data_IF_059609214282
#
_entry.id   IF_059609214282
#
_cell.length_a   1.000
_cell.length_b   1.000
_cell.length_c   1.000
_cell.angle_alpha   90.00
_cell.angle_beta   90.00
_cell.angle_gamma   90.00
#
_symmetry.space_group_name_H-M   'P 1'
#
loop_
_entity.id
_entity.type
_entity.pdbx_description
1 polymer ?
#
# COMPACT_ATOMS: atom_id res chain seq x y z
N UNK A 1 22.27 19.07 28.03
CA UNK A 1 23.11 19.03 26.54
C UNK A 1 22.21 19.40 25.03
N UNK A 2 20.83 18.40 25.26
CA UNK A 2 20.03 18.88 23.70
C UNK A 2 19.55 20.37 23.53
N UNK A 3 19.18 20.88 24.11
CA UNK A 3 18.36 22.41 24.44
C UNK A 3 19.60 23.25 24.02
N UNK A 4 21.11 23.60 24.76
CA UNK A 4 22.28 24.17 24.10
C UNK A 4 22.51 24.13 23.35
N UNK A 5 22.42 22.67 22.27
CA UNK A 5 22.60 22.39 20.93
C UNK A 5 21.61 23.00 19.98
N UNK A 6 20.56 23.39 20.14
CA UNK A 6 19.16 23.45 19.63
C UNK A 6 19.57 25.24 19.27
N UNK A 7 19.98 25.61 20.56
CA UNK A 7 20.14 27.28 20.29
C UNK A 7 20.94 27.30 19.83
N UNK A 8 22.32 26.44 19.56
CA UNK A 8 23.77 26.83 18.44
C UNK A 8 23.07 26.49 17.42
N UNK A 9 22.49 25.78 16.72
CA UNK A 9 21.74 26.21 15.26
C UNK A 9 20.47 27.01 15.56
N UNK A 10 20.29 27.59 15.81
CA UNK A 10 19.16 28.68 16.07
C UNK A 10 20.20 29.70 15.85
N UNK A 11 21.07 30.02 16.53
CA UNK A 11 22.13 31.11 16.31
C UNK A 11 22.94 30.90 15.04
N UNK A 12 23.59 29.77 14.61
CA UNK A 12 23.84 29.60 13.61
C UNK A 12 22.83 30.01 12.26
N UNK A 13 21.29 29.62 12.42
CA UNK A 13 20.76 30.18 11.51
C UNK A 13 20.46 31.84 10.95
N UNK A 14 20.12 32.65 12.45
CA UNK A 14 20.19 33.59 11.98
C UNK A 14 21.41 34.50 12.05
N UNK A 15 22.63 33.80 12.67
CA UNK A 15 23.59 34.93 11.28
C UNK A 15 24.36 34.74 10.55
N UNK A 16 23.42 33.60 9.81
CA UNK A 16 23.52 33.33 8.23
C UNK A 16 22.24 34.21 8.00
N UNK A 17 21.82 34.85 8.35
CA UNK A 17 20.26 35.69 7.92
C UNK A 17 19.39 34.87 7.32
N UNK A 18 19.24 33.00 7.62
CA UNK A 18 18.20 32.48 6.87
C UNK A 18 16.73 32.58 7.61
N UNK A 19 15.95 32.21 7.31
CA UNK A 19 14.20 32.36 7.84
C UNK A 19 14.68 31.31 7.73
N UNK A 20 13.41 30.78 9.56
CA UNK A 20 13.58 28.96 9.24
C UNK A 20 12.63 28.62 8.23
N UNK A 21 11.83 29.08 7.40
CA UNK A 21 10.84 28.75 6.25
C UNK A 21 11.95 28.74 4.87
N UNK A 22 12.72 29.34 4.53
CA UNK A 22 13.82 29.05 4.00
C UNK A 22 14.88 27.60 4.65
N UNK A 23 15.10 27.60 5.46
CA UNK A 23 16.17 26.75 6.13
C UNK A 23 14.92 25.10 6.13
N UNK A 24 13.54 26.00 5.79
CA UNK A 24 12.76 24.69 5.76
C UNK A 24 12.47 23.77 4.52
N UNK A 25 12.30 24.93 3.09
CA UNK A 25 12.45 24.64 1.77
C UNK A 25 13.75 23.90 1.74
N UNK A 26 14.85 24.33 1.94
CA UNK A 26 16.17 23.91 1.50
C UNK A 26 16.64 22.14 1.99
N UNK A 27 16.32 22.40 3.36
CA UNK A 27 16.37 20.59 4.14
C UNK A 27 15.42 20.01 3.87
N UNK A 28 14.19 20.64 3.63
CA UNK A 28 12.67 19.78 3.53
C UNK A 28 12.54 18.90 4.16
N UNK A 29 12.83 20.08 5.72
CA UNK A 29 11.82 19.56 7.08
C UNK A 29 11.21 20.37 7.52
N UNK A 30 10.08 20.13 7.84
CA UNK A 30 9.22 20.71 8.12
C UNK A 30 9.35 22.12 9.02
N UNK A 31 8.49 23.48 8.60
CA UNK A 31 9.48 24.35 9.77
C UNK A 31 8.79 23.62 11.55
N UNK A 32 8.00 23.13 11.72
CA UNK A 32 7.64 22.88 13.16
C UNK A 32 8.56 21.62 13.37
N UNK A 33 9.14 20.90 12.63
CA UNK A 33 10.38 19.92 13.23
C UNK A 33 11.36 20.74 12.81
N UNK A 34 12.15 21.60 12.92
CA UNK A 34 13.18 22.80 12.81
C UNK A 34 12.78 23.45 13.52
N UNK A 35 11.87 23.82 14.38
CA UNK A 35 11.51 24.94 15.81
C UNK A 35 11.55 23.49 16.17
N UNK A 36 11.29 22.45 16.86
CA UNK A 36 11.48 22.10 17.76
C UNK A 36 13.38 21.16 17.79
N UNK A 37 13.64 21.59 16.73
CA UNK A 37 15.19 20.72 17.12
C UNK A 37 15.56 22.23 17.72
N UNK A 38 15.43 23.73 17.37
CA UNK A 38 16.25 24.59 17.86
C UNK A 38 15.40 25.02 19.73
N UNK A 39 14.51 24.48 19.56
CA UNK A 39 14.23 24.42 20.86
C UNK A 39 14.56 23.38 22.01
N UNK A 40 15.27 23.27 21.33
CA UNK A 40 15.72 21.56 21.92
C UNK A 40 14.41 20.08 22.38
N UNK A 41 13.70 20.94 21.66
CA UNK A 41 12.51 19.78 22.72
C UNK A 41 12.47 18.46 21.64
N UNK A 42 13.18 17.57 21.49
CA UNK A 42 13.69 16.29 21.20
C UNK A 42 12.41 15.24 21.72
N UNK A 43 11.82 15.56 22.95
CA UNK A 43 10.65 14.26 22.81
C UNK A 43 9.50 14.37 22.49
N UNK A 44 8.95 15.51 22.15
CA UNK A 44 8.24 15.95 20.77
C UNK A 44 8.41 15.28 19.25
N UNK A 45 9.17 14.94 19.33
CA UNK A 45 9.26 14.10 18.04
C UNK A 45 8.82 13.03 17.62
N UNK A 46 8.36 12.35 18.51
CA UNK A 46 7.41 10.71 18.79
C UNK A 46 8.58 9.32 18.61
N UNK A 47 9.97 9.52 17.43
CA UNK A 47 11.05 8.91 17.37
C UNK A 47 12.24 9.36 17.48
N UNK A 48 12.83 8.99 18.36
CA UNK A 48 14.86 9.52 18.41
C UNK A 48 15.34 9.66 16.88
N UNK A 49 14.96 8.36 16.47
CA UNK A 49 15.75 7.96 15.24
C UNK A 49 15.22 8.81 14.48
N UNK A 50 14.46 9.65 13.98
CA UNK A 50 13.70 10.61 13.13
C UNK A 50 14.47 12.17 13.73
N UNK A 51 14.51 12.17 14.63
CA UNK A 51 15.08 13.40 15.66
C UNK A 51 16.76 13.02 15.17
N UNK A 52 17.48 12.02 15.30
CA UNK A 52 18.73 12.01 14.47
C UNK A 52 18.92 11.99 13.38
N UNK A 53 18.04 11.83 12.56
CA UNK A 53 18.24 12.35 11.13
C UNK A 53 18.00 13.50 10.70
N UNK A 54 16.89 14.32 11.67
CA UNK A 54 17.19 15.81 11.29
C UNK A 54 18.04 16.57 11.70
N UNK A 55 18.31 15.99 13.02
CA UNK A 55 19.21 17.09 13.48
C UNK A 55 21.06 16.59 12.94
N UNK A 56 20.91 15.41 11.96
CA UNK A 56 22.29 15.41 11.04
C UNK A 56 21.64 16.59 9.98
N UNK A 57 20.95 16.23 9.42
CA UNK A 57 20.61 17.36 8.33
C UNK A 57 20.70 18.80 8.15
N UNK A 58 19.93 19.37 9.20
CA UNK A 58 20.10 20.60 9.60
C UNK A 58 21.65 21.05 10.32
N UNK A 59 22.15 20.21 10.65
CA UNK A 59 23.57 20.61 11.54
C UNK A 59 24.34 20.61 9.96
N UNK A 60 23.81 19.26 8.88
CA UNK A 60 24.99 19.44 7.65
C UNK A 60 24.88 20.75 6.85
N UNK A 61 23.49 21.32 6.73
CA UNK A 61 23.25 22.76 6.11
C UNK A 61 23.65 23.80 6.65
N UNK A 62 23.88 23.80 8.03
CA UNK A 62 24.46 24.85 8.87
C UNK A 62 25.65 24.60 9.00
N UNK A 63 26.51 23.47 9.13
CA UNK A 63 28.01 23.39 8.54
C UNK A 63 28.30 22.96 10.35
N UNK A 64 27.59 22.86 11.24
CA UNK A 64 27.19 22.76 12.85
C UNK A 64 27.93 21.23 12.88
N UNK A 65 28.89 20.86 13.71
CA UNK A 65 29.24 20.15 13.76
C UNK A 65 28.22 19.27 14.89
N UNK A 66 27.76 18.48 14.56
CA UNK A 66 26.63 17.50 15.71
C UNK A 66 26.71 16.14 16.05
N UNK A 67 28.29 15.34 15.74
CA UNK A 67 29.30 14.33 16.16
C UNK A 67 28.88 13.59 17.61
N UNK A 68 29.17 14.87 18.54
CA UNK A 68 29.23 14.72 19.62
C UNK A 68 27.75 14.44 20.64
N UNK A 69 26.89 15.43 19.95
CA UNK A 69 25.27 15.21 20.34
C UNK A 69 24.35 13.87 19.96
N UNK A 70 24.93 13.86 18.62
CA UNK A 70 24.19 12.83 18.02
C UNK A 70 25.05 11.56 18.68
N UNK A 71 26.23 11.04 19.34
CA UNK A 71 26.50 9.93 20.46
C UNK A 71 25.91 10.50 21.50
N UNK A 72 25.63 11.46 22.13
CA UNK A 72 24.76 11.09 23.38
C UNK A 72 23.13 11.25 23.18
N UNK A 73 22.66 11.23 21.92
CA UNK A 73 21.51 10.85 21.61
C UNK A 73 21.09 9.40 22.03
N UNK A 74 20.35 8.94 22.35
CA UNK A 74 19.51 7.47 23.05
C UNK A 74 19.34 6.86 22.08
N UNK A 75 19.60 5.44 21.48
CA UNK A 75 19.32 5.02 20.47
C UNK A 75 17.67 4.68 20.13
N UNK A 76 17.54 5.27 18.99
CA UNK A 76 15.96 5.04 19.09
C UNK A 76 15.46 3.39 18.59
N UNK A 77 14.84 3.03 19.78
CA UNK A 77 14.35 1.89 19.49
C UNK A 77 13.23 2.31 19.07
N UNK A 78 12.97 1.32 18.27
CA UNK A 78 11.86 1.73 17.19
C UNK A 78 10.06 1.74 18.27
N UNK A 79 9.88 2.84 18.56
CA UNK A 79 8.88 2.43 19.86
C UNK A 79 7.40 2.99 19.05
N UNK A 80 6.51 2.15 19.56
CA UNK A 80 5.58 1.58 18.67
C UNK A 80 4.25 2.88 18.10
N UNK A 81 3.39 2.44 17.93
CA UNK A 81 2.44 3.21 16.23
C UNK A 81 2.44 5.28 17.18
N UNK A 82 2.66 5.26 18.33
CA UNK A 82 2.59 6.84 18.79
C UNK A 82 3.30 7.54 18.27
N UNK A 83 4.58 6.77 18.20
CA UNK A 83 5.96 7.50 17.34
C UNK A 83 6.14 7.57 15.84
N UNK A 84 5.31 7.25 15.10
CA UNK A 84 4.97 7.37 13.77
C UNK A 84 4.01 8.51 13.58
N UNK A 85 3.68 9.11 14.51
CA UNK A 85 2.13 10.24 14.01
C UNK A 85 2.37 11.14 13.27
N UNK A 86 3.66 11.75 12.92
CA UNK A 86 3.94 12.64 11.58
C UNK A 86 3.63 12.56 10.52
N UNK A 87 4.39 10.74 10.71
CA UNK A 87 4.10 10.68 8.95
C UNK A 87 2.54 9.80 8.35
N UNK A 88 2.11 9.47 9.59
CA UNK A 88 0.17 9.67 9.23
C UNK A 88 -0.69 10.46 9.11
N UNK A 89 0.13 11.80 10.05
CA UNK A 89 -0.40 13.05 9.68
C UNK A 89 0.40 13.93 9.16
N UNK A 90 0.75 13.80 8.15
CA UNK A 90 1.52 14.33 6.46
C UNK A 90 0.61 15.70 6.65
N UNK A 91 1.66 16.40 6.67
CA UNK A 91 1.80 18.21 6.35
C UNK A 91 1.97 18.89 4.92
N UNK A 92 0.57 19.13 4.63
CA UNK A 92 0.53 19.67 2.89
C UNK A 92 -0.45 19.92 2.32
N UNK A 93 -0.83 21.36 1.84
CA UNK A 93 -2.01 21.61 0.82
C UNK A 93 -2.60 20.68 0.73
N UNK A 94 -2.11 19.15 0.03
CA UNK A 94 -2.30 18.47 -1.19
C UNK A 94 -3.73 17.71 -0.61
N UNK A 95 -3.49 17.27 0.51
CA UNK A 95 -5.01 17.19 1.08
C UNK A 95 -6.02 18.07 1.23
N UNK A 96 -6.85 17.71 0.72
CA UNK A 96 -8.29 18.39 0.84
C UNK A 96 -9.10 17.58 1.56
N UNK A 97 -8.88 18.01 3.59
CA UNK A 97 -9.43 17.48 4.26
C UNK A 97 -11.09 17.95 4.03
N UNK A 98 -12.13 17.31 3.53
CA UNK A 98 -13.04 17.31 4.02
C UNK A 98 -13.84 17.00 5.30
N UNK A 99 -12.47 16.22 6.13
CA UNK A 99 -12.84 16.14 7.48
C UNK A 99 -13.03 17.05 8.26
N UNK A 100 -14.53 17.38 8.59
CA UNK A 100 -14.82 18.49 9.43
C UNK A 100 -14.12 17.77 10.70
N UNK A 101 -13.46 18.57 11.66
CA UNK A 101 -13.09 18.43 12.90
C UNK A 101 -14.48 18.54 13.82
N UNK A 102 -14.96 17.41 14.46
CA UNK A 102 -15.81 17.39 14.98
C UNK A 102 -15.32 17.35 16.63
N UNK A 103 -14.66 18.61 16.91
CA UNK A 103 -14.52 19.18 18.28
C UNK A 103 -15.16 18.91 19.75
N UNK A 104 -15.16 18.21 20.92
CA UNK A 104 -16.59 17.43 22.02
C UNK A 104 -15.91 19.20 22.29
N UNK A 105 -17.62 19.53 22.87
CA UNK A 105 -17.83 19.86 23.92
C UNK A 105 -19.91 19.70 23.87
N UNK A 106 -19.80 19.33 25.35
CA UNK A 106 -21.22 19.07 25.67
C UNK A 106 -21.88 17.57 25.75
N UNK A 107 -21.97 17.36 26.68
CA UNK A 107 -23.31 16.45 27.74
C UNK A 107 -23.78 15.06 26.63
N UNK A 108 -24.08 14.01 27.53
CA UNK A 108 -24.10 13.03 27.13
C UNK A 108 -25.87 12.86 27.82
N UNK A 109 -26.94 12.48 26.85
CA UNK A 109 -28.00 12.21 27.11
C UNK A 109 -27.73 10.64 27.25
N UNK A 110 -28.63 9.82 28.23
CA UNK A 110 -28.61 8.65 28.48
C UNK A 110 -29.58 7.99 27.33
N UNK A 111 -29.36 7.29 26.20
CA UNK A 111 -30.18 6.37 25.36
C UNK A 111 -30.84 6.63 24.34
N UNK A 112 -29.83 6.06 23.28
CA UNK A 112 -31.03 5.54 22.33
C UNK A 112 -30.02 4.54 21.44
N UNK A 113 -29.66 2.90 21.73
CA UNK A 113 -29.44 2.20 21.06
C UNK A 113 -29.67 2.25 19.40
N UNK A 114 -29.03 2.86 19.13
CA UNK A 114 -29.42 2.97 17.04
C UNK A 114 -29.02 1.81 16.76
N UNK A 115 -29.28 0.48 16.69
CA UNK A 115 -29.46 -0.34 15.23
C UNK A 115 -28.67 -0.32 14.46
N UNK A 116 -27.58 -0.35 14.56
CA UNK A 116 -27.05 -0.18 12.57
C UNK A 116 -27.33 -0.93 11.90
N UNK A 117 -28.53 -1.10 11.29
CA UNK A 117 -29.40 -2.13 10.36
C UNK A 117 -28.18 -2.11 9.11
N UNK A 118 -26.82 -2.64 9.70
CA UNK A 118 -25.90 -3.15 8.40
C UNK A 118 -26.82 -4.24 7.20
N UNK A 119 -26.15 -3.69 6.13
CA UNK A 119 -26.91 -4.63 5.01
C UNK A 119 -26.38 -5.79 4.38
N UNK A 120 -25.61 -6.15 5.18
CA UNK A 120 -24.54 -6.91 5.33
C UNK A 120 -25.80 -8.93 5.54
N UNK A 121 -26.62 -8.66 6.93
CA UNK A 121 -26.94 -10.03 6.81
C UNK A 121 -28.03 -9.79 6.01
N UNK A 122 -28.99 -9.10 5.25
CA UNK A 122 -29.70 -9.06 4.45
C UNK A 122 -29.45 -9.59 2.93
N UNK A 123 -28.01 -9.24 2.55
CA UNK A 123 -27.22 -9.81 1.56
C UNK A 123 -27.04 -11.36 1.23
N UNK A 124 -26.43 -11.71 3.12
CA UNK A 124 -26.81 -13.51 3.09
C UNK A 124 -27.85 -13.84 2.97
N UNK A 125 -28.37 -13.60 3.22
CA UNK A 125 -29.88 -13.97 3.47
C UNK A 125 -30.53 -14.38 2.07
N UNK A 126 -30.35 -13.35 1.30
CA UNK A 126 -30.74 -13.17 -0.08
C UNK A 126 -29.67 -14.26 -0.99
N UNK A 127 -28.37 -14.25 -0.50
CA UNK A 127 -27.44 -15.27 -0.99
C UNK A 127 -27.69 -16.99 -0.90
N UNK A 128 -28.39 -17.03 0.50
CA UNK A 128 -28.82 -18.19 1.13
C UNK A 128 -30.03 -18.94 0.44
N UNK A 129 -30.90 -17.86 0.30
CA UNK A 129 -31.90 -17.91 -0.97
C UNK A 129 -32.15 -18.37 -2.25
N UNK A 130 -31.20 -17.83 -2.92
CA UNK A 130 -30.60 -18.06 -3.94
C UNK A 130 -29.91 -19.47 -4.56
N UNK A 131 -29.62 -19.64 -3.58
CA UNK A 131 -28.68 -21.15 -3.27
C UNK A 131 -29.79 -21.88 -3.18
N UNK A 132 -30.20 -22.14 -2.12
CA UNK A 132 -31.55 -22.78 -1.95
C UNK A 132 -32.66 -23.39 -3.35
N UNK A 133 -32.48 -21.88 -3.97
CA UNK A 133 -33.72 -21.80 -4.98
C UNK A 133 -33.51 -22.81 -6.41
N UNK A 134 -31.76 -22.44 -6.48
CA UNK A 134 -30.87 -23.15 -7.64
C UNK A 134 -31.26 -24.59 -7.38
N UNK A 135 -30.94 -24.90 -6.15
CA UNK A 135 -30.73 -26.51 -5.87
C UNK A 135 -32.07 -26.98 -6.22
N UNK A 136 -32.98 -26.89 -5.50
CA UNK A 136 -34.51 -27.40 -5.56
C UNK A 136 -35.11 -27.12 -7.43
N UNK A 137 -34.51 -26.42 -7.54
CA UNK A 137 -34.68 -25.96 -9.37
C UNK A 137 -33.93 -27.35 -10.26
N UNK A 138 -32.84 -28.06 -9.91
CA UNK A 138 -32.10 -28.56 -10.48
C UNK A 138 -32.72 -29.66 -10.03
N UNK A 139 -33.07 -30.11 -9.19
CA UNK A 139 -33.36 -31.34 -8.65
C UNK A 139 -34.76 -32.03 -9.86
N UNK A 140 -35.73 -30.65 -9.61
CA UNK A 140 -37.03 -30.80 -10.40
C UNK A 140 -36.87 -30.70 -11.91
N UNK A 141 -35.52 -30.46 -12.74
CA UNK A 141 -35.56 -30.82 -13.70
C UNK A 141 -34.86 -31.88 -14.10
N UNK A 142 -34.12 -32.66 -13.54
CA UNK A 142 -33.82 -33.90 -13.51
C UNK A 142 -34.45 -34.81 -13.28
N UNK A 143 -35.76 -34.64 -12.46
CA UNK A 143 -36.98 -35.64 -12.82
C UNK A 143 -37.69 -35.47 -14.31
N UNK A 144 -37.62 -34.48 -14.75
CA UNK A 144 -38.29 -34.11 -15.78
C UNK A 144 -37.87 -34.82 -17.17
N UNK A 145 -35.90 -34.89 -17.28
CA UNK A 145 -35.65 -35.95 -18.05
C UNK A 145 -35.78 -37.11 -18.06
N UNK A 146 -36.29 -37.57 -17.02
CA UNK A 146 -36.65 -39.19 -16.97
C UNK A 146 -37.85 -39.31 -17.74
N UNK A 147 -38.45 -38.76 -17.87
CA UNK A 147 -39.74 -39.14 -18.44
C UNK A 147 -39.78 -39.35 -20.40
N UNK A 148 -38.84 -38.79 -20.79
CA UNK A 148 -38.71 -38.62 -22.44
C UNK A 148 -38.47 -39.42 -23.02
N UNK A 149 -37.38 -40.93 -22.43
CA UNK A 149 -36.96 -42.17 -23.41
C UNK A 149 -36.95 -43.31 -22.63
N UNK A 150 -38.49 -44.53 -22.72
CA UNK A 150 -38.50 -45.39 -23.50
C UNK A 150 -39.37 -46.04 -24.13
N UNK A 151 -39.67 -45.38 -25.08
CA UNK A 151 -41.33 -45.80 -25.60
C UNK A 151 -40.92 -45.84 -26.80
N UNK A 152 -40.33 -44.93 -27.83
CA UNK A 152 -40.14 -44.87 -28.80
C UNK A 152 -39.03 -45.89 -29.48
N UNK A 153 -38.01 -46.91 -29.05
CA UNK A 153 -36.89 -47.78 -29.28
C UNK A 153 -37.76 -49.23 -29.74
N UNK A 154 -38.54 -49.52 -30.01
CA UNK A 154 -39.69 -50.72 -29.79
C UNK A 154 -40.48 -51.00 -31.28
N UNK A 155 -40.56 -49.86 -32.18
CA UNK A 155 -41.20 -50.75 -33.12
C UNK A 155 -40.22 -50.63 -34.23
N UNK A 156 -39.02 -51.52 -34.34
CA UNK A 156 -38.76 -52.40 -35.56
C UNK A 156 -39.81 -52.13 -36.53
N UNK A 157 -39.12 -51.95 -38.12
CA UNK A 157 -38.71 -53.19 -38.77
C UNK A 157 -37.18 -53.02 -39.73
N UNK A 158 -36.59 -54.06 -39.48
CA UNK A 158 -35.30 -54.54 -40.00
C UNK A 158 -35.77 -53.76 -41.58
N UNK A 159 -34.60 -53.91 -42.30
CA UNK A 159 -34.24 -54.18 -43.67
C UNK A 159 -32.79 -53.55 -43.84
N UNK A 160 -32.15 -55.02 -44.65
CA UNK A 160 -30.92 -55.15 -44.51
C UNK A 160 -29.83 -54.09 -45.53
N UNK A 161 -28.73 -54.19 -45.13
CA UNK A 161 -27.36 -54.33 -46.05
C UNK A 161 -26.09 -53.81 -45.25
N UNK A 162 -25.23 -54.62 -44.67
CA UNK A 162 -23.97 -55.25 -45.29
C UNK A 162 -23.09 -53.89 -45.70
N UNK A 163 -22.16 -53.64 -44.74
CA UNK A 163 -20.83 -53.62 -45.26
C UNK A 163 -19.98 -52.48 -44.87
N UNK A 164 -18.87 -51.74 -44.53
CA UNK A 164 -17.56 -52.80 -43.90
C UNK A 164 -17.10 -51.84 -43.35
N UNK A 165 -15.84 -52.34 -42.11
CA UNK A 165 -14.98 -52.04 -41.89
C UNK A 165 -14.45 -50.73 -40.98
N UNK A 166 -14.74 -51.05 -39.18
CA UNK A 166 -13.60 -50.35 -38.74
C UNK A 166 -12.42 -50.74 -39.31
N UNK A 167 -10.73 -50.39 -38.82
CA UNK A 167 -10.66 -49.78 -37.73
C UNK A 167 -9.17 -48.95 -37.30
N UNK A 168 -9.46 -48.19 -36.16
CA UNK A 168 -8.35 -47.46 -35.93
C UNK A 168 -6.43 -48.27 -36.02
N UNK A 169 -5.58 -47.71 -34.91
CA UNK A 169 -5.37 -46.94 -34.57
C UNK A 169 -4.33 -45.91 -33.83
N UNK A 170 -4.55 -45.17 -32.37
CA UNK A 170 -3.07 -45.19 -31.94
C UNK A 170 -2.58 -44.29 -32.17
N UNK A 171 -1.94 -42.93 -30.70
CA UNK A 171 -1.18 -42.19 -30.28
C UNK A 171 -0.05 -41.45 -30.83
N UNK A 172 0.18 -39.90 -30.27
CA UNK A 172 1.06 -40.01 -29.02
C UNK A 172 1.33 -38.32 -29.23
N UNK A 173 1.24 -37.74 -27.49
CA UNK A 173 1.83 -36.54 -27.50
C UNK A 173 2.27 -35.89 -28.31
N UNK A 174 3.25 -34.79 -27.61
CA UNK A 174 4.68 -33.54 -27.60
C UNK A 174 4.94 -33.36 -28.96
N UNK A 175 5.62 -32.39 -29.61
CA UNK A 175 6.21 -31.37 -28.72
C UNK A 175 5.96 -29.90 -29.01
N UNK A 176 6.39 -28.60 -28.03
CA UNK A 176 6.58 -27.19 -28.36
C UNK A 176 7.92 -27.67 -29.51
N UNK A 177 7.44 -26.52 -29.96
CA UNK A 177 8.74 -25.59 -30.90
C UNK A 177 8.02 -24.46 -31.31
N UNK A 178 7.60 -23.30 -31.28
CA UNK A 178 7.40 -21.65 -31.87
C UNK A 178 8.80 -20.78 -31.96
N UNK A 179 9.20 -21.41 -32.82
CA UNK A 179 9.64 -19.90 -33.74
C UNK A 179 9.55 -18.93 -33.20
N UNK A 180 10.90 -18.40 -33.24
CA UNK A 180 11.26 -16.91 -34.23
C UNK A 180 11.16 -15.88 -33.16
N UNK A 181 11.95 -15.25 -32.95
CA UNK A 181 12.98 -13.77 -33.19
C UNK A 181 14.16 -13.74 -32.45
N UNK A 182 15.21 -13.33 -33.03
CA UNK A 182 16.55 -12.64 -32.57
C UNK A 182 16.07 -11.27 -32.66
N UNK A 183 16.63 -10.05 -31.89
CA UNK A 183 16.73 -9.06 -31.66
C UNK A 183 18.18 -8.91 -30.88
N UNK A 184 18.89 -8.50 -31.49
CA UNK A 184 20.62 -7.73 -31.07
C UNK A 184 20.72 -5.84 -31.36
N UNK A 185 20.59 -5.46 -30.30
CA UNK A 185 21.01 -4.04 -30.31
C UNK A 185 22.28 -3.63 -29.39
N UNK A 186 23.37 -3.73 -30.08
CA UNK A 186 24.59 -3.04 -29.22
C UNK A 186 24.51 -1.61 -29.09
N UNK A 187 25.60 -1.34 -28.17
CA UNK A 187 26.52 0.14 -28.46
C UNK A 187 26.43 0.68 -26.99
N UNK A 188 27.52 1.86 -26.87
CA UNK A 188 28.40 1.41 -26.59
C UNK A 188 29.12 2.06 -25.41
N UNK A 189 30.41 1.38 -24.42
CA UNK A 189 31.13 1.81 -23.28
C UNK A 189 31.45 3.25 -23.40
N UNK A 190 31.09 4.64 -22.79
CA UNK A 190 31.82 5.65 -22.94
C UNK A 190 32.86 5.61 -21.13
N UNK A 191 33.98 5.78 -21.79
CA UNK A 191 35.62 6.30 -20.92
C UNK A 191 35.58 7.74 -20.42
N UNK A 192 35.26 8.61 -19.60
CA UNK A 192 35.42 9.53 -19.15
C UNK A 192 37.52 9.67 -18.87
N UNK A 193 37.83 10.66 -19.69
CA UNK A 193 39.50 11.22 -19.43
C UNK A 193 39.08 12.30 -18.36
N UNK A 194 39.85 12.77 -17.55
CA UNK A 194 39.63 13.64 -16.62
C UNK A 194 41.44 14.63 -17.25
N UNK A 195 41.53 15.61 -17.45
CA UNK A 195 42.23 16.96 -17.33
C UNK A 195 42.55 17.30 -16.28
N UNK A 196 43.87 17.91 -16.00
CA UNK A 196 44.28 18.29 -14.89
C UNK A 196 44.37 19.98 -14.94
N UNK A 197 44.13 20.77 -13.84
CA UNK A 197 44.49 22.19 -13.52
C UNK A 197 45.91 22.44 -13.03
N UNK A 198 45.93 24.05 -14.27
CA UNK A 198 47.12 24.76 -13.78
C UNK A 198 46.31 26.53 -12.82
#
# INVERSE_FOLDING_TARGET
MPTAFGQKLKETRELRGLSIEDASFETRIPVQRLRLLESGNLAAFGSMTYARSFIRRYSDYLEVDASEVLEDLPEGVLGGERDYRYLTQSHGPWLRENITPSVSTVSAPPGRLQSIKSPVPAAIAVFVLILAGTAMWGKHVADAHRQVEPAALKALPVEDNEEEAQPAPTVTSTVDAASVKSKQVDFPVSVRKATPVD
#
